data_IF_181445186494
#
_entry.id   IF_181445186494
#
_cell.length_a   1.000
_cell.length_b   1.000
_cell.length_c   1.000
_cell.angle_alpha   90.00
_cell.angle_beta   90.00
_cell.angle_gamma   90.00
#
_symmetry.space_group_name_H-M   'P 1'
#
loop_
_entity.id
_entity.type
_entity.pdbx_description
1 polymer ?
#
# COMPACT_ATOMS: atom_id res chain seq x y z
N UNK A 1 42.90 -27.72 -7.86
CA UNK A 1 42.57 -27.23 -6.46
C UNK A 1 42.36 -25.45 -6.24
N UNK A 2 41.72 -24.73 -6.49
CA UNK A 2 40.31 -24.65 -6.01
C UNK A 2 39.24 -23.80 -6.89
N UNK A 3 38.07 -24.56 -6.68
CA UNK A 3 36.93 -24.05 -7.41
C UNK A 3 36.60 -22.56 -6.96
N UNK A 4 36.03 -21.86 -7.90
CA UNK A 4 35.19 -20.79 -8.21
C UNK A 4 33.74 -20.93 -7.00
N UNK A 5 34.52 -20.44 -6.10
CA UNK A 5 32.22 -19.59 -5.59
C UNK A 5 32.27 -18.00 -5.68
N UNK A 6 31.96 -18.20 -6.72
CA UNK A 6 30.83 -16.63 -7.21
C UNK A 6 29.76 -16.94 -6.51
N UNK A 7 29.60 -16.17 -5.26
CA UNK A 7 28.59 -16.12 -4.53
C UNK A 7 26.89 -15.78 -5.07
N UNK A 8 26.33 -16.75 -5.20
CA UNK A 8 25.25 -16.40 -5.69
C UNK A 8 24.37 -15.19 -5.21
N UNK A 9 24.32 -14.65 -6.12
CA UNK A 9 23.12 -13.55 -5.57
C UNK A 9 22.01 -14.25 -5.39
N UNK A 10 21.53 -13.57 -4.51
CA UNK A 10 20.31 -14.27 -3.66
C UNK A 10 19.57 -13.08 -4.65
N UNK A 11 19.04 -14.21 -5.70
CA UNK A 11 17.29 -13.08 -6.09
C UNK A 11 16.60 -13.01 -4.95
N UNK A 12 16.18 -11.95 -4.63
CA UNK A 12 15.47 -11.31 -3.93
C UNK A 12 13.99 -11.64 -4.66
N UNK A 13 13.17 -12.76 -4.16
CA UNK A 13 12.14 -12.77 -4.37
C UNK A 13 11.38 -11.82 -3.73
N UNK A 14 10.40 -11.31 -4.95
CA UNK A 14 9.69 -9.87 -4.94
C UNK A 14 8.29 -9.97 -3.68
N UNK A 15 8.41 -11.21 -3.68
CA UNK A 15 7.40 -11.69 -2.38
C UNK A 15 7.78 -11.20 -0.94
N UNK A 16 8.97 -11.24 -0.59
CA UNK A 16 9.67 -10.89 0.36
C UNK A 16 9.56 -9.58 0.49
N UNK A 17 9.01 -8.63 -0.05
CA UNK A 17 8.95 -7.07 0.36
C UNK A 17 7.90 -6.78 0.32
N UNK A 18 6.78 -7.54 0.80
CA UNK A 18 5.66 -7.19 1.10
C UNK A 18 5.25 -8.37 2.80
N UNK A 19 5.90 -9.23 2.85
CA UNK A 19 6.45 -9.91 3.99
C UNK A 19 6.21 -9.01 5.40
N UNK A 20 7.28 -8.34 5.82
CA UNK A 20 7.54 -7.66 6.81
C UNK A 20 6.26 -6.41 7.22
N UNK A 21 5.92 -6.07 6.02
CA UNK A 21 4.80 -5.19 5.85
C UNK A 21 3.54 -5.60 6.54
N UNK A 22 3.15 -6.85 5.91
CA UNK A 22 2.31 -7.67 6.63
C UNK A 22 2.56 -7.83 7.64
N UNK A 23 3.45 -8.20 8.31
CA UNK A 23 4.12 -8.58 10.11
C UNK A 23 3.48 -7.59 10.98
N UNK A 24 4.36 -6.57 10.17
CA UNK A 24 3.72 -4.82 10.86
C UNK A 24 2.20 -4.54 11.29
N UNK A 25 1.91 -4.57 10.06
CA UNK A 25 0.20 -4.73 9.84
C UNK A 25 -0.51 -5.39 10.93
N UNK A 26 -0.06 -6.94 10.66
CA UNK A 26 -1.27 -7.85 11.78
C UNK A 26 -0.99 -8.53 12.61
N UNK A 27 0.72 -8.24 13.59
CA UNK A 27 1.00 -8.51 14.46
C UNK A 27 1.34 -7.33 15.51
N UNK A 28 1.78 -6.27 15.08
CA UNK A 28 2.10 -5.06 15.69
C UNK A 28 1.20 -3.66 16.01
N UNK A 29 0.59 -3.49 15.06
CA UNK A 29 -0.86 -2.43 14.66
C UNK A 29 -2.07 -2.72 15.68
N UNK A 30 -2.62 -1.79 16.92
CA UNK A 30 -3.74 -2.00 17.23
C UNK A 30 -4.47 -1.55 15.84
N UNK A 31 -6.10 -1.53 16.38
CA UNK A 31 -6.84 -1.46 15.31
C UNK A 31 -7.04 0.28 15.17
N UNK A 32 -7.03 1.39 16.21
CA UNK A 32 -6.73 2.63 16.18
C UNK A 32 -5.51 2.93 15.27
N UNK A 33 -4.51 2.21 15.93
CA UNK A 33 -2.72 2.71 15.03
C UNK A 33 -3.50 2.02 13.14
N UNK A 34 -4.04 0.98 12.79
CA UNK A 34 -4.21 0.86 11.61
C UNK A 34 -4.72 2.02 11.01
N UNK A 35 -6.15 2.37 11.71
CA UNK A 35 -6.84 3.66 11.29
C UNK A 35 -6.48 4.90 10.56
N UNK A 36 -5.47 5.13 11.79
CA UNK A 36 -4.45 6.39 11.44
C UNK A 36 -3.57 6.04 10.13
N UNK A 37 -2.80 5.31 10.25
CA UNK A 37 -1.88 5.06 9.20
C UNK A 37 -2.69 4.99 8.10
N UNK A 38 -4.15 4.14 7.31
CA UNK A 38 -4.72 4.55 6.30
C UNK A 38 -5.51 5.88 6.14
N UNK A 39 -5.38 6.62 7.36
CA UNK A 39 -5.93 7.94 6.99
C UNK A 39 -4.53 9.23 6.57
N UNK A 40 -3.84 9.10 7.00
CA UNK A 40 -2.16 9.11 6.88
C UNK A 40 -1.75 8.93 5.34
N UNK A 41 -1.76 7.91 4.70
CA UNK A 41 -1.98 7.24 3.50
C UNK A 41 -2.53 7.97 2.47
N UNK A 42 -3.42 7.80 3.03
CA UNK A 42 -5.48 8.29 2.12
C UNK A 42 -4.83 9.99 1.74
N UNK A 43 -4.61 10.82 2.84
CA UNK A 43 -4.15 12.16 3.08
C UNK A 43 -3.13 12.65 2.09
N UNK A 44 -2.06 11.73 2.00
CA UNK A 44 -1.02 12.03 1.06
C UNK A 44 -1.33 11.25 -0.38
N UNK A 45 -2.48 10.68 -1.07
CA UNK A 45 -2.35 10.28 -2.16
C UNK A 45 -3.78 11.04 -2.60
N UNK A 46 -4.82 11.35 -1.99
CA UNK A 46 -5.87 11.95 -2.42
C UNK A 46 -6.13 12.56 -3.96
N UNK A 47 -5.12 13.21 -3.67
CA UNK A 47 -5.05 14.57 -4.67
C UNK A 47 -4.06 14.15 -6.08
N UNK A 48 -3.71 12.61 -6.14
CA UNK A 48 -2.83 12.42 -7.16
C UNK A 48 -3.93 12.02 -8.42
N UNK A 49 -3.35 11.82 -9.28
CA UNK A 49 -3.94 10.96 -10.80
C UNK A 49 -4.66 9.70 -10.73
N UNK A 50 -5.48 9.65 -10.99
CA UNK A 50 -6.76 8.26 -10.73
C UNK A 50 -5.51 7.02 -10.75
N UNK A 51 -5.03 7.01 -11.75
CA UNK A 51 -4.16 5.77 -12.34
C UNK A 51 -2.52 5.47 -11.19
N UNK A 52 -2.35 6.65 -10.24
CA UNK A 52 -1.61 6.70 -9.43
C UNK A 52 -1.89 5.71 -8.34
N UNK A 53 -3.39 6.20 -8.08
CA UNK A 53 -3.88 6.18 -6.58
C UNK A 53 -4.58 4.87 -6.52
N UNK A 54 -4.86 3.94 -8.14
CA UNK A 54 -4.85 2.83 -8.07
C UNK A 54 -4.09 1.30 -7.67
N UNK A 55 -2.49 2.14 -8.45
CA UNK A 55 -1.77 1.48 -8.25
C UNK A 55 -0.88 1.32 -6.52
N UNK A 56 -0.90 2.67 -5.65
CA UNK A 56 -0.90 2.71 -4.71
C UNK A 56 -1.65 1.82 -3.98
N UNK A 57 -3.14 1.75 -4.03
CA UNK A 57 -4.17 0.75 -3.54
C UNK A 57 -3.63 -0.40 -3.85
N UNK A 58 -2.97 -1.02 -5.05
CA UNK A 58 -2.78 -2.56 -4.89
C UNK A 58 -1.55 -2.77 -4.37
N UNK A 59 -0.73 -2.04 -4.16
CA UNK A 59 0.98 -2.10 -3.05
C UNK A 59 0.13 -2.40 -1.92
N UNK A 60 -0.83 -1.63 -1.53
CA UNK A 60 -1.32 -1.86 -0.20
C UNK A 60 -1.85 -2.88 -0.08
N UNK A 61 -3.02 -3.63 -1.00
CA UNK A 61 -3.46 -4.59 -1.35
C UNK A 61 -2.77 -5.95 -1.12
N UNK A 62 -1.81 -5.82 -1.60
CA UNK A 62 -0.55 -6.81 -1.51
C UNK A 62 0.15 -7.15 -0.06
N UNK A 63 -0.46 -5.87 0.58
CA UNK A 63 0.18 -6.19 1.94
C UNK A 63 -0.69 -6.55 2.75
N UNK A 64 -2.33 -6.16 2.81
CA UNK A 64 -3.11 -6.89 3.19
C UNK A 64 -4.56 -6.32 2.71
N UNK A 65 -5.14 -7.20 2.36
CA UNK A 65 -6.48 -7.20 2.06
C UNK A 65 -7.60 -5.87 2.64
N UNK A 66 -8.07 -6.25 3.85
CA UNK A 66 -8.32 -4.99 4.81
C UNK A 66 -7.58 -3.61 4.46
N UNK A 67 -6.12 -3.65 4.70
CA UNK A 67 -6.00 -2.24 4.12
C UNK A 67 -5.80 -1.46 2.78
N UNK A 68 -5.94 -2.31 1.71
CA UNK A 68 -6.06 -1.85 0.41
C UNK A 68 -7.42 -1.68 0.36
N UNK A 69 -8.27 -2.43 0.91
CA UNK A 69 -9.86 -2.70 1.10
C UNK A 69 -10.51 -0.83 1.36
N UNK A 70 -9.31 -0.41 2.91
CA UNK A 70 -10.21 0.61 3.48
C UNK A 70 -9.68 1.98 2.87
N UNK A 71 -8.22 1.60 2.26
CA UNK A 71 -7.82 3.22 0.94
C UNK A 71 -9.02 2.84 0.16
N UNK A 72 -9.05 2.20 -0.79
CA UNK A 72 -10.14 2.18 -1.67
C UNK A 72 -11.28 2.83 -1.42
N UNK A 73 -12.19 2.45 -0.30
CA UNK A 73 -13.91 3.14 -0.01
C UNK A 73 -13.33 4.75 0.25
N UNK A 74 -11.68 5.33 0.95
CA UNK A 74 -11.62 6.19 1.10
C UNK A 74 -11.59 7.01 -0.04
N UNK A 75 -10.82 6.48 -0.85
CA UNK A 75 -10.28 7.36 -2.22
C UNK A 75 -11.50 7.56 -3.01
N UNK A 76 -12.44 6.08 -3.43
CA UNK A 76 -13.60 6.36 -3.96
C UNK A 76 -15.00 7.17 -3.75
N UNK A 77 -14.89 7.50 -2.59
CA UNK A 77 -15.61 8.43 -1.77
C UNK A 77 -15.22 10.10 -1.68
N UNK A 78 -13.54 10.13 -1.64
CA UNK A 78 -13.27 11.36 -2.26
C UNK A 78 -13.42 12.16 -3.65
N UNK A 79 -13.29 10.41 -4.72
CA UNK A 79 -13.40 11.07 -6.02
C UNK A 79 -14.55 10.85 -6.22
N UNK A 80 -16.03 10.91 -5.56
CA UNK A 80 -17.43 11.02 -5.74
C UNK A 80 -17.37 12.55 -5.47
N UNK A 81 -16.96 12.93 -4.64
CA UNK A 81 -17.35 14.16 -4.17
C UNK A 81 -16.87 15.47 -4.85
N UNK A 82 -15.39 14.99 -5.19
CA UNK A 82 -14.64 15.70 -6.00
C UNK A 82 -15.39 16.20 -7.03
N UNK A 83 -15.47 14.97 -8.32
CA UNK A 83 -16.78 15.05 -9.03
C UNK A 83 -17.56 16.08 -8.92
N UNK A 84 -18.51 15.72 -7.62
CA UNK A 84 -19.81 16.48 -7.69
C UNK A 84 -19.70 17.79 -7.21
N UNK A 85 -18.21 18.80 -6.85
CA UNK A 85 -17.95 19.84 -6.63
C UNK A 85 -18.19 20.66 -8.09
N UNK A 86 -18.82 21.97 -8.28
CA UNK A 86 -18.43 22.51 -9.49
C UNK A 86 -17.27 22.99 -9.75
N UNK A 87 -16.29 22.94 -10.59
CA UNK A 87 -15.59 23.64 -11.11
C UNK A 87 -15.18 24.82 -10.89
N UNK A 88 -15.21 26.41 -10.44
CA UNK A 88 -15.81 27.83 -10.09
C UNK A 88 -14.37 27.59 -11.25
#
# INVERSE_FOLDING_TARGET
MVSGRRRGASRIDQRRYFDQPREFWTKVLSNAERERLVENIFHTMKDCLPHIQDRAIDNFRTVHSDFGGRLRQMVDAYNAQKGCRPRI
#
